data_IF_936257846717
#
_entry.id   IF_936257846717
#
_cell.length_a   1.000
_cell.length_b   1.000
_cell.length_c   1.000
_cell.angle_alpha   90.00
_cell.angle_beta   90.00
_cell.angle_gamma   90.00
#
_symmetry.space_group_name_H-M   'P 1'
#
loop_
_entity.id
_entity.type
_entity.pdbx_description
1 polymer ?
#
# COMPACT_ATOMS: atom_id res chain seq x y z
N UNK A 1 -18.74 12.14 6.78
CA UNK A 1 -18.01 12.72 5.54
C UNK A 1 -17.11 11.45 4.82
N UNK A 2 -15.80 11.08 6.06
CA UNK A 2 -15.27 9.51 5.45
C UNK A 2 -15.97 8.63 5.27
N UNK A 3 -17.12 7.91 6.38
CA UNK A 3 -17.91 7.12 5.67
C UNK A 3 -18.53 7.05 4.14
N UNK A 4 -18.81 7.86 3.58
CA UNK A 4 -19.45 7.83 2.31
C UNK A 4 -18.24 7.42 1.39
N UNK A 5 -17.35 8.26 1.91
CA UNK A 5 -16.01 7.93 1.00
C UNK A 5 -15.69 6.37 0.84
N UNK A 6 -15.55 5.90 1.98
CA UNK A 6 -15.60 4.11 2.07
C UNK A 6 -16.49 3.41 1.71
N UNK A 7 -17.92 4.04 1.27
CA UNK A 7 -18.89 3.15 0.94
C UNK A 7 -18.79 3.42 -1.09
N UNK A 8 -18.08 4.76 -1.47
CA UNK A 8 -17.64 4.50 -2.60
C UNK A 8 -16.48 4.18 -3.09
N UNK A 9 -15.12 3.77 -2.34
CA UNK A 9 -14.38 2.77 -2.85
C UNK A 9 -14.90 1.53 -2.86
N UNK A 10 -15.42 0.78 -2.28
CA UNK A 10 -16.32 -0.25 -1.94
C UNK A 10 -17.49 -1.01 -3.21
N UNK A 11 -17.96 0.20 -3.23
CA UNK A 11 -18.85 0.17 -4.97
C UNK A 11 -17.94 0.35 -6.04
N UNK A 12 -17.01 1.01 -6.32
CA UNK A 12 -15.99 0.83 -7.34
C UNK A 12 -15.36 -0.29 -7.24
N UNK A 13 -15.29 -1.05 -6.20
CA UNK A 13 -14.45 -2.19 -6.13
C UNK A 13 -15.54 -3.78 -6.42
N UNK A 14 -16.45 -3.91 -6.27
CA UNK A 14 -17.43 -4.36 -6.68
C UNK A 14 -17.81 -4.86 -7.99
N UNK A 15 -17.64 -3.54 -8.33
CA UNK A 15 -17.90 -3.22 -10.23
C UNK A 15 -16.49 -3.27 -10.84
N UNK A 16 -16.08 -4.50 -9.93
CA UNK A 16 -14.54 -4.49 -11.29
C UNK A 16 -13.20 -3.06 -11.32
N UNK A 17 -13.19 -2.25 -9.93
CA UNK A 17 -12.86 -1.32 -10.58
C UNK A 17 -11.08 -1.59 -10.08
N UNK A 18 -10.03 -1.57 -11.03
CA UNK A 18 -8.89 -1.94 -10.60
C UNK A 18 -8.04 -1.30 -9.59
N UNK A 19 -7.89 -1.90 -8.74
CA UNK A 19 -6.61 -1.65 -8.08
C UNK A 19 -4.94 -1.20 -8.11
N UNK A 20 -5.13 -1.83 -9.01
CA UNK A 20 -3.45 -1.92 -9.91
C UNK A 20 -3.33 -0.88 -10.85
N UNK A 21 -4.08 -0.05 -11.12
CA UNK A 21 -4.10 1.27 -11.68
C UNK A 21 -3.15 2.42 -11.02
N UNK A 22 -2.37 3.24 -11.69
CA UNK A 22 -1.47 4.33 -10.93
C UNK A 22 -2.09 5.50 -12.03
N UNK A 23 -1.75 6.51 -11.23
CA UNK A 23 -1.61 7.95 -11.83
C UNK A 23 -0.46 8.00 -12.48
N UNK A 24 -0.29 8.84 -13.15
CA UNK A 24 1.03 9.62 -14.14
C UNK A 24 2.02 9.62 -13.05
N UNK A 25 1.84 10.10 -12.00
CA UNK A 25 3.20 9.95 -10.78
C UNK A 25 3.11 8.67 -10.64
N UNK A 26 2.24 7.82 -10.69
CA UNK A 26 2.81 6.47 -10.37
C UNK A 26 1.95 5.71 -8.85
N UNK A 27 1.22 6.72 -8.42
CA UNK A 27 0.24 6.62 -7.02
C UNK A 27 -1.36 5.46 -7.35
N UNK A 28 -1.50 4.58 -6.93
CA UNK A 28 -2.24 3.65 -6.50
C UNK A 28 -3.49 4.45 -6.14
N UNK A 29 -4.36 3.52 -5.91
CA UNK A 29 -5.38 3.87 -4.48
C UNK A 29 -4.79 3.38 -3.63
N UNK A 30 -4.18 2.06 -3.79
CA UNK A 30 -3.37 1.95 -2.11
C UNK A 30 -2.48 3.26 -1.57
N UNK A 31 -1.94 3.54 -2.32
CA UNK A 31 -0.94 4.85 -2.28
C UNK A 31 -1.25 5.99 -1.87
N UNK A 32 -2.21 6.62 -2.51
CA UNK A 32 -3.07 7.53 -2.08
C UNK A 32 -3.50 7.52 -0.92
N UNK A 33 -4.34 6.22 -0.06
CA UNK A 33 -4.74 5.91 0.56
C UNK A 33 -3.86 6.26 1.96
N UNK A 34 -2.86 5.59 2.07
CA UNK A 34 -1.68 5.88 2.83
C UNK A 34 -1.27 7.11 3.40
N UNK A 35 -1.03 7.58 1.92
CA UNK A 35 -0.44 9.41 1.90
C UNK A 35 -1.33 10.09 2.95
N UNK A 36 -3.28 9.96 2.13
CA UNK A 36 -3.75 10.56 3.38
C UNK A 36 -4.35 10.09 4.77
N UNK A 37 -3.64 9.02 5.66
CA UNK A 37 -3.88 8.34 6.50
C UNK A 37 -5.40 7.79 6.78
N UNK A 38 -5.67 7.49 5.19
CA UNK A 38 -7.23 6.76 5.24
C UNK A 38 -7.17 4.99 5.87
N UNK A 39 -6.95 5.14 6.78
CA UNK A 39 -6.16 3.71 7.50
C UNK A 39 -7.81 2.61 7.02
N UNK A 40 -8.98 3.20 7.33
CA UNK A 40 -10.31 2.18 6.63
C UNK A 40 -10.19 1.78 5.45
N UNK A 41 -9.60 2.94 4.47
CA UNK A 41 -9.51 2.86 2.87
C UNK A 41 -8.92 1.82 2.62
N UNK A 42 -7.10 1.67 3.59
CA UNK A 42 -5.81 1.09 3.05
C UNK A 42 -6.57 -0.69 4.06
N UNK A 43 -7.56 -0.75 4.72
CA UNK A 43 -7.98 -2.03 5.05
C UNK A 43 -8.76 -2.42 4.35
N UNK A 44 -9.68 -2.15 3.74
CA UNK A 44 -10.44 -2.44 2.55
C UNK A 44 -10.05 -2.81 1.02
N UNK A 45 -8.64 -2.16 0.65
CA UNK A 45 -7.82 -2.35 -0.01
C UNK A 45 -7.39 -3.58 -0.17
N UNK A 46 -6.49 -3.57 0.94
CA UNK A 46 -5.89 -4.76 1.11
C UNK A 46 -6.46 -6.11 1.60
N UNK A 47 -7.52 -6.10 2.17
CA UNK A 47 -8.24 -7.04 2.22
C UNK A 47 -8.79 -7.42 0.85
N UNK A 48 -8.81 -6.52 -0.34
CA UNK A 48 -9.27 -7.13 -2.17
C UNK A 48 -8.18 -7.36 -2.50
N UNK A 49 -6.81 -7.03 -2.10
CA UNK A 49 -5.16 -7.56 -2.74
C UNK A 49 -5.24 -8.58 -2.32
N UNK A 50 -5.96 -10.10 -2.87
CA UNK A 50 -5.70 -11.10 -2.90
C UNK A 50 -4.57 -11.59 -3.61
N UNK A 51 -3.81 -11.03 -4.16
CA UNK A 51 -2.36 -11.39 -5.09
C UNK A 51 -1.57 -10.40 -4.65
N UNK A 52 -1.46 -9.74 -4.05
CA UNK A 52 -0.20 -8.91 -3.12
C UNK A 52 0.13 -7.66 -4.64
N UNK A 53 -0.77 -7.19 -5.39
CA UNK A 53 -0.17 -6.57 -6.42
C UNK A 53 0.01 -5.38 -6.41
N UNK A 54 -0.81 -4.52 -5.24
CA UNK A 54 -0.62 -3.28 -4.94
C UNK A 54 0.31 -2.95 -3.40
N UNK A 55 -0.21 -4.12 -2.32
CA UNK A 55 0.83 -4.00 -1.46
C UNK A 55 2.01 -4.46 -1.37
N UNK A 56 2.46 -5.26 -2.13
CA UNK A 56 4.08 -5.53 -2.47
C UNK A 56 4.93 -4.13 -2.56
N UNK A 57 4.18 -3.47 -4.17
CA UNK A 57 5.16 -2.34 -4.23
C UNK A 57 5.15 -1.41 -3.30
N UNK A 58 3.63 -1.19 -2.17
CA UNK A 58 3.76 -0.05 -0.91
C UNK A 58 4.59 -0.51 -0.03
N UNK A 59 4.88 -1.60 0.34
CA UNK A 59 5.94 -1.91 1.65
C UNK A 59 7.30 -1.14 1.67
N UNK A 60 7.73 -1.61 0.15
CA UNK A 60 9.02 -0.90 -0.46
C UNK A 60 9.00 0.89 -0.50
N UNK A 61 7.59 1.15 -0.97
CA UNK A 61 7.38 2.81 -0.73
C UNK A 61 7.38 3.21 0.56
N UNK A 62 6.57 2.67 1.50
CA UNK A 62 6.90 3.05 3.14
C UNK A 62 8.38 2.71 3.55
N UNK A 63 9.05 1.93 3.25
CA UNK A 63 10.72 2.00 3.51
C UNK A 63 11.58 3.26 3.45
N UNK A 64 11.57 3.28 2.07
CA UNK A 64 12.10 4.81 1.32
C UNK A 64 11.05 5.83 2.05
N UNK A 65 10.48 5.90 2.30
CA UNK A 65 9.72 7.39 2.91
C UNK A 65 9.77 7.34 4.12
N UNK A 66 10.45 6.59 5.14
CA UNK A 66 10.14 6.29 6.64
C UNK A 66 9.10 6.09 7.22
N UNK A 67 7.89 6.01 6.69
CA UNK A 67 6.40 5.69 7.16
C UNK A 67 6.09 4.21 7.59
N UNK A 68 6.69 5.02 8.91
CA UNK A 68 6.48 3.35 9.83
C UNK A 68 5.05 2.96 10.05
N UNK A 69 4.21 3.88 9.98
CA UNK A 69 2.76 3.57 9.90
C UNK A 69 2.09 3.08 8.91
N UNK A 70 2.24 3.65 7.54
CA UNK A 70 2.08 2.62 6.70
C UNK A 70 2.81 1.13 6.71
N UNK A 71 3.76 0.94 6.56
CA UNK A 71 4.54 -0.29 7.00
C UNK A 71 3.75 -1.22 7.70
N UNK A 72 3.57 -0.63 9.23
CA UNK A 72 2.78 -1.47 10.14
C UNK A 72 1.41 -1.74 9.62
N UNK A 73 0.56 -0.64 8.94
CA UNK A 73 -0.86 -1.60 8.25
C UNK A 73 -0.32 -2.18 7.23
N UNK A 74 0.28 -2.47 6.26
CA UNK A 74 0.75 -3.28 5.36
C UNK A 74 1.38 -4.52 5.39
N UNK A 75 1.57 -4.50 7.00
CA UNK A 75 1.77 -6.23 7.91
C UNK A 75 1.15 -6.52 8.89
N UNK A 76 0.13 -5.91 9.29
CA UNK A 76 -1.09 -5.74 10.01
C UNK A 76 -1.88 -7.48 9.21
N UNK A 77 -1.70 -8.62 9.43
CA UNK A 77 -2.32 -9.96 9.04
C UNK A 77 -1.59 -10.85 8.06
N UNK A 78 -0.26 -11.08 8.53
CA UNK A 78 0.38 -12.14 8.23
C UNK A 78 1.07 -11.56 6.60
N UNK A 79 1.49 -10.61 6.43
CA UNK A 79 2.39 -10.77 5.30
C UNK A 79 3.90 -10.62 5.12
N UNK A 80 4.81 -11.46 4.47
CA UNK A 80 6.48 -11.81 4.69
C UNK A 80 6.81 -10.17 4.31
N UNK A 81 7.78 -9.66 5.14
CA UNK A 81 8.36 -8.47 5.18
C UNK A 81 9.22 -8.32 4.09
N UNK A 82 9.79 -9.55 3.66
CA UNK A 82 11.03 -9.91 3.15
C UNK A 82 10.96 -10.32 1.67
N UNK A 83 9.72 -9.21 1.41
CA UNK A 83 9.09 -9.30 -0.08
C UNK A 83 10.06 -8.38 -1.28
N UNK A 84 10.68 -9.38 -2.15
CA UNK A 84 11.46 -8.82 -3.18
C UNK A 84 11.00 -7.77 -4.50
N UNK A 85 11.58 -7.07 -4.63
CA UNK A 85 11.54 -6.33 -5.74
C UNK A 85 11.87 -6.99 -7.25
N UNK A 86 11.74 -6.40 -8.32
CA UNK A 86 12.24 -7.07 -9.57
C UNK A 86 13.80 -7.55 -9.23
N UNK A 87 14.76 -5.98 -8.44
CA UNK A 87 15.95 -6.31 -8.54
C UNK A 87 16.60 -6.99 -7.25
N UNK A 88 15.81 -7.77 -6.10
CA UNK A 88 16.29 -8.54 -5.36
C UNK A 88 16.27 -7.67 -3.83
N UNK A 89 16.25 -6.26 -3.73
CA UNK A 89 16.11 -5.58 -2.87
C UNK A 89 14.37 -5.84 -1.95
N UNK A 90 14.53 -5.88 -0.76
CA UNK A 90 14.02 -5.89 0.06
C UNK A 90 13.32 -5.11 0.83
N UNK A 91 12.32 -4.79 1.28
CA UNK A 91 11.72 -3.25 2.56
C UNK A 91 12.82 -3.15 2.89
N UNK A 92 13.57 -3.60 4.06
CA UNK A 92 14.91 -3.61 4.64
C UNK A 92 16.01 -3.28 4.32
N UNK A 93 16.32 -3.88 3.12
CA UNK A 93 17.16 -3.15 1.86
C UNK A 93 17.51 -1.78 1.19
N UNK A 94 16.07 -1.15 1.41
CA UNK A 94 15.21 -0.01 0.60
C UNK A 94 15.66 0.83 2.47
N UNK A 95 15.25 0.64 3.52
CA UNK A 95 15.01 1.20 4.51
C UNK A 95 16.73 1.73 4.90
N UNK A 96 17.05 0.35 4.91
CA UNK A 96 18.83 0.49 5.34
C UNK A 96 19.63 1.30 4.39
N UNK A 97 18.91 1.44 3.40
CA UNK A 97 19.84 2.65 2.24
C UNK A 97 19.86 3.74 2.61
N UNK A 98 18.47 3.96 2.89
CA UNK A 98 17.78 5.33 2.84
C UNK A 98 17.75 6.21 4.56
N UNK A 99 17.83 5.36 4.86
CA UNK A 99 18.01 5.05 6.75
C UNK A 99 20.03 5.85 7.51
N UNK A 100 20.46 5.88 6.10
CA UNK A 100 21.90 7.10 6.61
C UNK A 100 21.69 8.01 6.60
N UNK A 101 21.11 9.00 7.62
CA UNK A 101 21.55 10.55 8.11
C UNK A 101 22.83 10.78 7.64
#
# INVERSE_FOLDING_TARGET
AQENHLEVVKFLLDNGASQSLATEDGFTPLAVALQQGHDQVVSLLLENDTKGKVRLPALHIAARKDDTKAAALLLQNDNNADVESKSGFTPLHIAAHYGNI
#
